data_IF_405121872857
#
_entry.id   IF_405121872857
#
_cell.length_a   1.000
_cell.length_b   1.000
_cell.length_c   1.000
_cell.angle_alpha   90.00
_cell.angle_beta   90.00
_cell.angle_gamma   90.00
#
_symmetry.space_group_name_H-M   'P 1'
#
loop_
_entity.id
_entity.type
_entity.pdbx_description
1 polymer ?
#
# COMPACT_ATOMS: atom_id res chain seq x y z
N UNK A 1 -5.85 -24.24 5.42
CA UNK A 1 -4.51 -24.20 5.02
C UNK A 1 -4.48 -24.85 3.62
N UNK A 2 -4.24 -26.08 3.40
CA UNK A 2 -4.19 -26.68 2.47
C UNK A 2 -4.37 -26.22 1.24
N UNK A 3 -6.12 -25.47 0.86
CA UNK A 3 -6.87 -24.96 -0.29
C UNK A 3 -6.43 -23.39 0.12
N UNK A 4 -5.95 -23.01 0.68
CA UNK A 4 -5.48 -21.09 0.44
C UNK A 4 -4.01 -21.62 -0.27
N UNK A 5 -3.24 -22.52 -0.34
CA UNK A 5 -1.95 -22.74 -1.43
C UNK A 5 -2.23 -23.06 -2.53
N UNK A 6 -3.37 -23.56 -2.88
CA UNK A 6 -4.09 -23.76 -4.10
C UNK A 6 -4.70 -22.68 -5.01
N UNK A 7 -4.91 -21.88 -4.03
CA UNK A 7 -5.90 -20.56 -4.09
C UNK A 7 -4.78 -19.38 -5.04
N UNK A 8 -3.57 -19.24 -3.99
CA UNK A 8 -2.31 -18.55 -4.59
C UNK A 8 -1.78 -19.18 -5.51
N UNK A 9 -1.55 -20.36 -5.45
CA UNK A 9 -0.72 -20.91 -6.90
C UNK A 9 -2.23 -20.48 -8.09
N UNK A 10 -2.98 -20.58 -8.10
CA UNK A 10 -3.96 -20.15 -9.46
C UNK A 10 -4.13 -18.68 -9.52
N UNK A 11 -3.63 -18.31 -8.67
CA UNK A 11 -3.84 -16.35 -8.85
C UNK A 11 -2.23 -16.58 -9.34
N UNK A 12 -1.33 -16.93 -9.19
CA UNK A 12 0.10 -16.74 -9.69
C UNK A 12 0.45 -17.18 -11.14
N UNK A 13 -0.01 -18.58 -11.81
CA UNK A 13 -0.45 -19.13 -12.68
C UNK A 13 -1.27 -18.09 -13.65
N UNK A 14 -2.68 -17.83 -13.01
CA UNK A 14 -3.34 -16.82 -14.14
C UNK A 14 -2.32 -15.79 -14.54
N UNK A 15 -1.75 -15.56 -13.60
CA UNK A 15 -1.14 -13.71 -14.02
C UNK A 15 0.37 -14.48 -14.80
N UNK A 16 0.76 -15.50 -14.79
CA UNK A 16 1.69 -15.95 -16.18
C UNK A 16 1.01 -16.24 -17.87
N UNK A 17 0.01 -16.53 -18.14
CA UNK A 17 -0.82 -16.81 -19.17
C UNK A 17 -1.46 -14.66 -19.68
N UNK A 18 -1.31 -14.15 -18.74
CA UNK A 18 -1.57 -12.49 -19.26
C UNK A 18 -0.68 -11.87 -19.84
N UNK A 19 0.46 -12.49 -20.40
CA UNK A 19 1.42 -12.03 -21.15
C UNK A 19 1.41 -11.72 -22.17
N UNK A 20 0.34 -12.14 -23.45
CA UNK A 20 -0.09 -11.82 -24.61
C UNK A 20 -1.01 -10.89 -24.74
N UNK A 21 -0.96 -10.05 -23.69
CA UNK A 21 -1.51 -8.63 -24.04
C UNK A 21 -0.43 -7.73 -23.80
N UNK A 22 -0.60 -6.46 -24.69
CA UNK A 22 0.17 -5.21 -24.39
C UNK A 22 0.48 -4.92 -23.09
N UNK A 23 0.11 -5.17 -21.83
CA UNK A 23 0.45 -5.18 -20.51
C UNK A 23 1.92 -5.47 -20.08
N UNK A 24 2.94 -4.43 -19.46
CA UNK A 24 4.09 -5.14 -19.22
C UNK A 24 4.13 -4.97 -17.36
N UNK A 25 4.50 -6.30 -17.29
CA UNK A 25 4.55 -6.71 -16.08
C UNK A 25 6.33 -5.95 -15.45
N UNK A 26 6.61 -5.50 -14.31
CA UNK A 26 7.87 -4.61 -14.49
C UNK A 26 7.91 -4.74 -12.09
N UNK A 27 9.02 -5.23 -12.24
CA UNK A 27 9.64 -5.15 -10.94
C UNK A 27 10.18 -3.72 -10.24
N UNK A 28 9.59 -2.84 -10.05
CA UNK A 28 10.59 -2.01 -9.12
C UNK A 28 11.08 -0.89 -7.62
N UNK A 29 11.41 -1.15 -7.20
CA UNK A 29 11.89 -0.36 -5.99
C UNK A 29 11.19 1.16 -5.24
N UNK A 30 11.11 1.92 -6.63
CA UNK A 30 11.12 3.42 -6.33
C UNK A 30 10.31 3.62 -7.34
N UNK A 31 8.57 4.28 -7.41
CA UNK A 31 8.41 4.71 -8.93
C UNK A 31 8.01 5.90 -8.63
N UNK A 32 8.66 7.17 -8.01
CA UNK A 32 8.30 8.18 -7.85
C UNK A 32 7.13 8.97 -7.52
N UNK A 33 6.67 8.16 -6.69
CA UNK A 33 4.67 8.36 -6.61
C UNK A 33 5.15 8.83 -5.16
N UNK A 34 4.45 9.99 -4.57
CA UNK A 34 4.06 10.27 -3.15
C UNK A 34 2.46 10.21 -3.28
N UNK A 35 2.05 9.98 -2.40
CA UNK A 35 0.44 9.75 -1.62
C UNK A 35 0.24 10.13 -0.34
N UNK A 36 -0.41 10.92 -0.33
CA UNK A 36 -1.26 10.99 1.54
C UNK A 36 -2.40 10.71 1.42
N UNK A 37 -3.00 10.42 2.36
CA UNK A 37 -4.32 10.07 2.80
C UNK A 37 -4.63 9.91 4.14
N UNK A 38 -5.35 8.86 4.44
CA UNK A 38 -6.00 8.97 5.88
C UNK A 38 -6.20 7.53 6.11
N UNK A 39 -5.99 7.02 7.24
CA UNK A 39 -6.10 5.56 7.69
C UNK A 39 -6.28 5.74 9.14
N UNK A 40 -7.67 4.91 10.03
CA UNK A 40 -7.43 4.43 11.32
C UNK A 40 -7.46 5.92 12.29
N UNK A 41 -8.15 7.00 11.69
CA UNK A 41 -8.44 8.10 12.74
C UNK A 41 -7.29 9.18 12.41
N UNK A 42 -6.56 8.95 11.68
CA UNK A 42 -5.05 10.00 11.09
C UNK A 42 -4.46 9.97 9.75
N UNK A 43 -3.72 10.57 9.49
CA UNK A 43 -3.03 11.16 7.90
C UNK A 43 -1.95 10.36 7.71
N UNK A 44 -1.72 9.64 6.93
CA UNK A 44 -0.42 9.19 6.35
C UNK A 44 0.14 9.95 4.89
N UNK A 45 1.03 10.12 4.71
CA UNK A 45 2.32 10.00 3.71
C UNK A 45 3.11 9.21 3.52
N UNK A 46 3.13 8.59 1.88
CA UNK A 46 3.91 7.68 1.76
C UNK A 46 4.84 7.79 0.35
N UNK A 47 5.61 6.88 0.57
CA UNK A 47 5.96 6.68 -1.31
C UNK A 47 5.73 5.55 -0.93
N UNK A 48 5.87 5.20 -2.99
CA UNK A 48 5.92 4.08 -3.12
C UNK A 48 7.70 2.97 -3.36
N UNK A 49 7.36 1.55 -2.31
CA UNK A 49 8.87 0.98 -2.25
C UNK A 49 8.51 0.19 -3.03
N UNK A 50 9.23 -1.11 -2.73
CA UNK A 50 9.51 -2.25 -3.28
C UNK A 50 8.46 -2.90 -3.93
N UNK A 51 7.80 -2.51 -5.25
CA UNK A 51 6.93 -3.56 -5.72
C UNK A 51 6.79 -3.91 -7.27
N UNK A 52 5.36 -4.55 -7.48
CA UNK A 52 4.86 -5.44 -8.44
C UNK A 52 4.77 -3.89 -9.33
N UNK A 53 4.62 -4.06 -10.45
CA UNK A 53 3.86 -2.71 -11.12
C UNK A 53 3.15 -3.58 -12.97
N UNK A 54 2.05 -3.44 -13.10
CA UNK A 54 1.05 -3.85 -14.38
C UNK A 54 1.04 -2.71 -14.91
N UNK A 55 1.40 -2.15 -15.92
CA UNK A 55 1.11 -0.95 -17.00
C UNK A 55 0.00 -1.28 -18.00
N UNK A 56 -0.82 -0.64 -18.48
CA UNK A 56 -1.62 -1.29 -19.49
C UNK A 56 -2.38 0.35 -20.24
N UNK A 57 -2.18 0.89 -21.27
CA UNK A 57 -2.16 2.15 -21.96
C UNK A 57 -1.79 3.25 -20.90
N UNK A 58 -2.52 3.84 -20.08
CA UNK A 58 -2.49 5.30 -19.51
C UNK A 58 -2.43 5.01 -17.99
N UNK A 59 -2.86 3.64 -17.72
CA UNK A 59 -3.00 2.90 -16.38
C UNK A 59 -2.09 2.35 -15.38
N UNK A 60 -1.85 2.81 -14.57
CA UNK A 60 -0.40 1.58 -13.88
C UNK A 60 -0.72 0.89 -12.56
N UNK A 61 -0.56 0.13 -12.77
CA UNK A 61 -1.66 -0.55 -11.35
C UNK A 61 -0.34 -1.10 -10.38
N UNK A 62 -0.06 -0.59 -9.13
CA UNK A 62 1.53 -0.84 -8.24
C UNK A 62 0.55 -1.83 -6.79
N UNK A 63 1.40 -3.03 -6.71
CA UNK A 63 1.22 -4.09 -5.06
C UNK A 63 2.44 -4.20 -4.91
N UNK A 64 2.74 -3.21 -3.85
CA UNK A 64 3.74 -3.85 -3.15
C UNK A 64 4.00 -3.39 -2.23
N UNK A 65 4.87 -2.64 -1.22
CA UNK A 65 5.14 -2.14 -0.01
C UNK A 65 5.43 -0.26 0.28
N UNK A 66 4.31 -0.04 1.22
CA UNK A 66 4.09 1.17 1.30
C UNK A 66 5.17 1.65 2.59
N UNK A 67 6.49 2.64 1.99
CA UNK A 67 7.37 3.00 3.93
C UNK A 67 6.23 4.21 3.52
N UNK A 68 5.98 4.50 4.89
CA UNK A 68 4.71 5.69 5.17
C UNK A 68 5.16 6.27 6.37
N UNK A 69 4.71 7.73 6.47
CA UNK A 69 4.92 8.16 8.04
C UNK A 69 2.90 8.61 8.23
N UNK A 70 2.76 7.92 9.77
CA UNK A 70 1.67 7.87 9.64
C UNK A 70 1.84 9.49 11.14
N UNK A 71 0.51 9.91 10.54
CA UNK A 71 0.36 10.95 11.52
C UNK A 71 -0.95 11.22 12.75
N UNK A 72 -1.07 10.73 13.53
CA UNK A 72 -1.80 10.49 14.29
C UNK A 72 -1.41 11.19 16.22
N UNK A 73 -2.79 11.70 16.29
CA UNK A 73 -2.83 12.79 17.61
C UNK A 73 -3.15 11.43 18.66
N UNK A 74 -2.26 11.17 19.91
CA UNK A 74 -2.71 10.64 20.68
C UNK A 74 -3.42 11.27 22.01
N UNK A 75 -4.78 10.87 22.06
CA UNK A 75 -5.50 11.42 23.34
C UNK A 75 -5.55 10.66 24.16
N UNK A 76 -4.41 10.05 24.50
CA UNK A 76 -4.28 9.45 26.30
C UNK A 76 -4.21 10.57 27.03
N UNK A 77 -4.38 10.00 28.19
CA UNK A 77 -4.25 10.80 29.97
C UNK A 77 -2.86 10.85 30.31
N UNK A 78 -2.13 9.57 29.82
CA UNK A 78 -0.62 9.32 30.16
C UNK A 78 0.47 9.98 29.39
N UNK A 79 1.45 9.51 29.60
CA UNK A 79 2.69 9.82 28.42
C UNK A 79 1.88 9.41 27.20
N UNK A 80 2.46 10.77 26.37
CA UNK A 80 1.97 10.40 24.78
C UNK A 80 2.97 10.32 23.84
N UNK A 81 2.61 9.33 22.98
CA UNK A 81 3.14 9.05 22.16
C UNK A 81 3.72 9.92 20.30
N UNK A 82 4.64 9.56 19.68
CA UNK A 82 4.94 10.63 18.77
C UNK A 82 3.57 10.69 18.07
N UNK A 83 3.52 12.38 17.88
CA UNK A 83 2.23 12.22 16.72
C UNK A 83 2.79 11.85 15.40
N UNK A 84 4.04 11.75 15.23
CA UNK A 84 4.72 10.98 13.72
C UNK A 84 5.46 9.92 14.16
N UNK A 85 4.43 8.48 13.07
CA UNK A 85 5.41 7.09 13.31
C UNK A 85 5.76 7.03 11.78
N UNK A 86 7.04 6.74 11.82
CA UNK A 86 6.97 5.58 10.61
C UNK A 86 6.29 4.23 10.93
N UNK A 87 6.11 4.09 9.66
CA UNK A 87 4.91 2.39 9.41
C UNK A 87 5.35 2.05 7.94
N UNK A 88 5.71 0.84 8.02
CA UNK A 88 5.50 -0.09 6.93
C UNK A 88 4.27 -0.57 6.30
N UNK A 89 3.43 -0.42 5.44
CA UNK A 89 2.02 -1.43 5.07
C UNK A 89 2.52 -1.32 3.83
N UNK A 90 1.43 -2.04 3.41
CA UNK A 90 1.36 -2.61 2.17
C UNK A 90 0.16 -2.05 1.26
N UNK A 91 -0.29 -2.18 0.47
CA UNK A 91 -1.61 -1.94 -0.54
C UNK A 91 -1.23 -1.68 -2.31
N UNK A 92 -2.37 -1.65 -2.45
CA UNK A 92 -2.27 -1.16 -4.42
C UNK A 92 -2.70 0.10 -4.13
N UNK A 93 -1.51 0.47 -5.33
CA UNK A 93 -1.69 2.05 -5.82
C UNK A 93 -2.08 1.92 -7.40
N UNK A 94 -3.10 2.63 -8.14
CA UNK A 94 -3.73 3.05 -9.30
C UNK A 94 -2.95 4.46 -9.74
N UNK A 95 -2.20 4.44 -10.63
CA UNK A 95 -1.65 5.64 -11.18
C UNK A 95 -2.35 5.82 -12.55
N UNK A 96 -3.44 6.59 -12.96
CA UNK A 96 -3.94 7.03 -14.60
C UNK A 96 -2.97 8.99 -14.29
N UNK A 97 -2.44 8.31 -15.67
CA UNK A 97 -1.56 9.74 -15.81
C UNK A 97 -0.22 10.16 -14.80
N UNK A 98 -1.06 11.00 -14.15
CA UNK A 98 -0.19 11.66 -13.07
C UNK A 98 -0.78 11.61 -11.71
N UNK A 99 -2.19 10.98 -11.53
CA UNK A 99 -2.78 11.31 -9.91
C UNK A 99 -2.82 9.92 -10.23
N UNK A 100 -1.96 9.45 -8.69
CA UNK A 100 -2.16 8.03 -7.89
C UNK A 100 -3.88 8.18 -6.94
N UNK A 101 -4.25 7.11 -6.95
CA UNK A 101 -5.24 6.64 -5.89
C UNK A 101 -4.75 4.96 -5.08
N UNK A 102 -4.83 5.29 -4.24
CA UNK A 102 -4.26 4.72 -3.23
C UNK A 102 -5.18 3.71 -1.97
N UNK A 103 -5.00 2.43 -2.12
CA UNK A 103 -5.68 1.53 -0.72
C UNK A 103 -4.36 0.99 -0.30
N UNK A 104 -4.22 1.63 0.67
CA UNK A 104 -2.87 1.00 1.47
C UNK A 104 -3.57 0.42 2.83
N UNK A 105 -2.90 -0.74 3.17
CA UNK A 105 -3.42 -1.28 4.81
C UNK A 105 -1.85 -1.37 5.09
N UNK A 106 -2.28 -1.18 6.46
CA UNK A 106 -1.13 -1.39 7.82
C UNK A 106 -1.74 -2.02 8.87
N UNK A 107 -0.58 -2.29 9.23
CA UNK A 107 -0.91 -3.28 10.76
C UNK A 107 -0.35 -2.84 11.59
N UNK A 108 -1.41 -2.63 12.62
CA UNK A 108 -1.31 -2.09 13.93
C UNK A 108 -1.58 -3.56 15.00
N UNK A 109 0.55 -3.14 15.97
CA UNK A 109 0.69 -4.02 16.22
C UNK A 109 0.06 -4.17 17.84
N UNK A 110 -0.06 -5.69 18.34
CA UNK A 110 -0.81 -5.63 19.20
C UNK A 110 -0.02 -4.76 20.82
N UNK A 111 -0.93 -4.43 21.74
CA UNK A 111 -0.55 -3.85 22.64
C UNK A 111 -1.48 -4.20 24.06
N UNK A 112 -0.84 -3.34 25.45
CA UNK A 112 -1.40 -3.89 26.38
C UNK A 112 -3.18 -3.77 26.34
N UNK A 113 -3.56 -3.28 25.77
CA UNK A 113 -5.03 -2.73 25.19
C UNK A 113 -5.57 -3.12 24.91
N UNK A 114 -5.36 -3.49 23.88
CA UNK A 114 -5.65 -3.87 21.95
C UNK A 114 -4.73 -4.97 21.22
N UNK A 115 -5.47 -5.73 21.06
CA UNK A 115 -5.27 -6.71 19.63
C UNK A 115 -4.64 -6.34 18.32
N UNK A 116 -3.83 -6.90 17.99
CA UNK A 116 -2.84 -6.24 16.68
C UNK A 116 -4.11 -6.29 15.64
N UNK A 117 -4.33 -5.72 14.64
CA UNK A 117 -5.45 -5.37 13.55
C UNK A 117 -4.78 -4.84 12.37
N UNK A 118 -5.10 -5.40 11.06
CA UNK A 118 -5.28 -4.54 10.11
C UNK A 118 -6.02 -3.26 9.39
N UNK A 119 -5.83 -2.35 9.64
CA UNK A 119 -5.84 -1.01 9.26
C UNK A 119 -6.12 -0.61 7.58
N UNK A 120 -7.14 -0.38 7.20
CA UNK A 120 -7.05 -0.19 5.83
C UNK A 120 -7.87 1.09 5.28
N UNK A 121 -7.05 2.45 4.75
CA UNK A 121 -7.08 3.48 4.57
C UNK A 121 -7.16 4.11 2.55
N UNK A 122 -7.34 5.15 2.65
CA UNK A 122 -7.39 5.39 1.21
C UNK A 122 -6.83 6.81 1.41
N UNK A 123 -5.92 6.93 -0.01
CA UNK A 123 -5.29 8.18 -0.41
C UNK A 123 -5.23 8.45 -1.91
N UNK A 124 -4.89 10.04 -2.10
CA UNK A 124 -4.90 10.38 -3.26
C UNK A 124 -2.99 10.88 -3.66
N UNK A 125 -2.23 10.44 -4.79
CA UNK A 125 -1.22 11.11 -4.91
C UNK A 125 -1.11 11.59 -6.15
N UNK A 126 0.21 11.95 -5.96
CA UNK A 126 1.20 12.51 -7.53
C UNK A 126 2.31 11.32 -8.42
N UNK A 127 2.31 11.23 -9.24
CA UNK A 127 3.86 10.54 -9.96
C UNK A 127 4.28 11.71 -10.12
N UNK A 128 5.84 11.73 -10.13
CA UNK A 128 6.85 12.76 -10.65
C UNK A 128 7.28 11.88 -12.11
N UNK A 129 7.36 11.41 -12.04
CA UNK A 129 7.56 10.15 -13.78
C UNK A 129 6.67 10.45 -14.48
#
# INVERSE_FOLDING_TARGET
MKNCFYTVGLLISGLCFSQETSSKLKVSFFDGITVAGYVDHGAYLNFTGPNINLTHKNVKFILGMLPSLRIKEDHSSGTKNSPIMPTLGAGLTVVYKKIAFQIPAYYNTKTADQNGSWKIGFGLGYSFK
#
